data_IF_960445929560
#
_entry.id   IF_960445929560
#
_cell.length_a   1.000
_cell.length_b   1.000
_cell.length_c   1.000
_cell.angle_alpha   90.00
_cell.angle_beta   90.00
_cell.angle_gamma   90.00
#
_symmetry.space_group_name_H-M   'P 1'
#
loop_
_entity.id
_entity.type
_entity.pdbx_description
1 polymer ?
#
# COMPACT_ATOMS: atom_id res chain seq x y z
N UNK A 1 -0.24 -5.57 -5.53
CA UNK A 1 -1.33 -5.86 -4.51
C UNK A 1 -0.78 -6.04 -3.07
N UNK A 2 -1.19 -5.08 -2.00
CA UNK A 2 -0.86 -5.77 -0.45
C UNK A 2 -2.31 -5.98 0.22
N UNK A 3 -2.25 -7.44 0.74
CA UNK A 3 -3.10 -7.83 1.81
C UNK A 3 -2.84 -7.96 3.18
N UNK A 4 -3.50 -7.24 4.22
CA UNK A 4 -2.69 -7.85 5.73
C UNK A 4 -4.19 -8.33 6.39
N UNK A 5 -3.87 -9.51 6.44
CA UNK A 5 -4.26 -10.42 7.71
C UNK A 5 -4.29 -9.75 9.06
N UNK A 6 -5.90 -9.77 9.68
CA UNK A 6 -6.17 -9.26 11.07
C UNK A 6 -5.47 -10.21 11.82
N UNK A 7 -4.98 -10.57 13.18
CA UNK A 7 -4.95 -11.24 13.52
C UNK A 7 -6.57 -11.26 14.92
N UNK A 8 -6.23 -12.68 15.62
CA UNK A 8 -8.09 -12.81 16.54
C UNK A 8 -7.74 -12.03 17.42
N UNK A 9 -6.45 -10.88 18.11
CA UNK A 9 -6.52 -10.19 19.32
C UNK A 9 -5.61 -8.90 18.95
N UNK A 10 -5.38 -8.82 17.33
CA UNK A 10 -5.38 -7.59 16.93
C UNK A 10 -5.84 -6.39 17.19
N UNK A 11 -5.49 -5.76 17.79
CA UNK A 11 -6.05 -3.40 17.60
C UNK A 11 -5.90 -3.44 16.24
N UNK A 12 -6.96 -2.31 15.86
CA UNK A 12 -6.80 -1.85 14.77
C UNK A 12 -5.77 -0.95 14.30
N UNK A 13 -5.24 0.24 15.52
CA UNK A 13 -4.76 1.11 14.48
C UNK A 13 -3.02 -0.13 14.74
N UNK A 14 -2.90 -1.14 14.79
CA UNK A 14 -1.95 -2.33 14.62
C UNK A 14 -1.88 -2.65 13.35
N UNK A 15 -3.02 -2.63 13.17
CA UNK A 15 -3.03 -3.43 11.60
C UNK A 15 -2.87 -2.52 10.42
N UNK A 16 -3.72 -0.72 10.73
CA UNK A 16 -3.81 -0.26 10.31
C UNK A 16 -1.86 -0.12 10.01
N UNK A 17 -1.10 0.47 11.54
CA UNK A 17 0.07 0.46 10.56
C UNK A 17 1.10 -0.58 9.97
N UNK A 18 0.69 -1.46 10.42
CA UNK A 18 1.08 -3.00 9.53
C UNK A 18 0.87 -2.53 7.94
N UNK A 19 -0.79 -2.67 7.86
CA UNK A 19 -1.02 -2.39 6.17
C UNK A 19 -0.15 -1.13 5.51
N UNK A 20 -0.04 0.15 6.93
CA UNK A 20 0.41 1.25 6.09
C UNK A 20 2.34 0.67 5.52
N UNK A 21 2.99 0.24 6.40
CA UNK A 21 4.33 -0.49 6.00
C UNK A 21 4.11 -1.17 4.63
N UNK A 22 2.85 -1.91 4.50
CA UNK A 22 3.16 -2.97 3.48
C UNK A 22 3.13 -2.28 2.43
N UNK A 23 1.92 -1.22 2.23
CA UNK A 23 1.99 0.05 1.06
C UNK A 23 3.16 0.80 0.63
N UNK A 24 3.20 0.69 1.39
CA UNK A 24 4.71 1.90 1.28
C UNK A 24 5.93 0.83 1.01
N UNK A 25 6.12 -0.49 1.15
CA UNK A 25 6.72 -1.01 0.95
C UNK A 25 6.73 -1.61 -0.71
N UNK A 26 5.41 -1.48 -1.09
CA UNK A 26 4.81 -2.25 -2.40
C UNK A 26 4.93 -0.63 -3.26
N UNK A 27 5.58 0.45 -3.27
CA UNK A 27 5.79 1.57 -3.59
C UNK A 27 4.27 2.25 -4.28
N UNK A 28 2.86 1.49 -3.53
CA UNK A 28 1.58 2.07 -4.47
C UNK A 28 1.65 3.63 -4.62
N UNK A 29 2.05 4.00 -3.77
CA UNK A 29 2.06 5.39 -3.70
C UNK A 29 2.55 6.33 -4.98
N UNK A 30 3.60 5.69 -5.11
CA UNK A 30 4.77 5.76 -6.48
C UNK A 30 4.19 5.83 -7.27
N UNK A 31 3.46 4.68 -7.69
CA UNK A 31 3.25 4.14 -8.85
C UNK A 31 1.32 4.60 -9.16
N UNK A 32 0.79 5.20 -8.11
CA UNK A 32 -0.30 6.07 -8.27
C UNK A 32 0.06 7.48 -8.91
N UNK A 33 0.93 8.00 -8.62
CA UNK A 33 1.07 9.20 -8.75
C UNK A 33 2.09 9.51 -10.43
N UNK A 34 2.86 8.32 -10.65
CA UNK A 34 3.28 8.12 -12.26
C UNK A 34 2.23 7.69 -13.34
N UNK A 35 1.47 6.49 -12.74
CA UNK A 35 0.75 6.62 -13.48
C UNK A 35 -1.18 7.35 -13.74
N UNK A 36 -0.84 8.24 -13.15
CA UNK A 36 -2.48 9.56 -13.03
C UNK A 36 -2.19 9.93 -14.54
N UNK A 37 -0.39 10.22 -15.15
CA UNK A 37 -1.23 10.97 -16.33
C UNK A 37 -0.34 9.71 -17.12
N UNK A 38 -1.11 9.71 -18.97
CA UNK A 38 -0.36 8.75 -19.64
C UNK A 38 0.88 8.94 -20.25
N UNK A 39 1.99 8.21 -20.06
CA UNK A 39 3.26 8.25 -20.26
C UNK A 39 3.37 8.22 -22.23
N UNK A 40 3.58 8.85 -22.86
CA UNK A 40 4.00 8.95 -24.03
C UNK A 40 5.31 8.02 -24.56
N UNK A 41 5.13 6.71 -24.78
CA UNK A 41 6.40 6.12 -24.81
C UNK A 41 7.42 6.91 -26.07
N UNK A 42 8.86 6.52 -25.69
CA UNK A 42 9.79 7.19 -26.10
C UNK A 42 10.26 6.05 -27.35
#
# INVERSE_FOLDING_TARGET
>A
MTQVTVGENEGIESALRRFRREVSKAGIFADMKRLRHFETPQ
#
